data_IF_003338960570
#
_entry.id   IF_003338960570
#
_cell.length_a   1.000
_cell.length_b   1.000
_cell.length_c   1.000
_cell.angle_alpha   90.00
_cell.angle_beta   90.00
_cell.angle_gamma   90.00
#
_symmetry.space_group_name_H-M   'P 1'
#
loop_
_entity.id
_entity.type
_entity.pdbx_description
1 polymer ?
#
# COMPACT_ATOMS: atom_id res chain seq x y z
N UNK A 1 19.59 -19.67 -22.87
CA UNK A 1 19.74 -18.31 -21.39
C UNK A 1 18.64 -17.24 -21.92
N UNK A 2 17.59 -17.12 -21.20
CA UNK A 2 16.22 -16.47 -21.48
C UNK A 2 17.03 -15.38 -20.99
N UNK A 3 17.43 -13.91 -22.17
CA UNK A 3 18.33 -13.00 -21.30
C UNK A 3 16.57 -11.95 -20.98
N UNK A 4 16.44 -11.54 -19.54
CA UNK A 4 15.50 -11.13 -19.33
C UNK A 4 15.61 -9.31 -19.92
N UNK A 5 14.32 -9.58 -20.47
CA UNK A 5 14.83 -7.61 -21.01
C UNK A 5 13.59 -6.35 -19.79
N UNK A 6 13.95 -5.63 -20.00
CA UNK A 6 13.28 -4.78 -18.69
C UNK A 6 11.59 -4.51 -20.09
N UNK A 7 10.54 -4.43 -19.37
CA UNK A 7 8.87 -4.49 -19.64
C UNK A 7 8.76 -2.99 -19.70
N UNK A 8 9.37 -2.13 -20.71
CA UNK A 8 9.04 -0.39 -20.34
C UNK A 8 7.67 -0.45 -20.14
N UNK A 9 6.49 -0.93 -20.47
CA UNK A 9 5.07 -0.45 -19.82
C UNK A 9 5.20 -0.70 -18.87
N UNK A 10 5.55 -1.81 -18.16
CA UNK A 10 5.31 -1.57 -16.58
C UNK A 10 6.46 -1.32 -16.01
N UNK A 11 7.53 -0.90 -16.37
CA UNK A 11 8.53 0.08 -15.70
C UNK A 11 7.94 1.72 -15.99
N UNK A 12 7.51 2.04 -16.74
CA UNK A 12 6.65 3.56 -16.93
C UNK A 12 6.01 3.69 -15.73
N UNK A 13 4.98 2.23 -15.63
CA UNK A 13 3.64 2.35 -14.87
C UNK A 13 4.33 2.28 -13.52
N UNK A 14 5.15 1.65 -12.86
CA UNK A 14 5.76 1.39 -11.36
C UNK A 14 6.48 2.62 -11.11
N UNK A 15 7.21 3.14 -11.99
CA UNK A 15 7.90 4.38 -11.73
C UNK A 15 7.46 5.73 -11.93
N UNK A 16 5.68 5.48 -12.52
CA UNK A 16 4.81 6.92 -12.27
C UNK A 16 3.78 6.70 -11.15
N UNK A 17 3.29 5.17 -11.62
CA UNK A 17 2.01 5.23 -10.11
C UNK A 17 2.30 4.29 -9.31
N UNK A 18 3.51 3.73 -9.02
CA UNK A 18 4.31 3.05 -8.11
C UNK A 18 3.79 1.22 -8.30
N UNK A 19 2.59 1.11 -8.97
CA UNK A 19 2.03 0.00 -9.67
C UNK A 19 2.12 -0.05 -11.10
N UNK A 20 1.96 -1.66 -12.11
CA UNK A 20 1.33 -1.89 -12.80
C UNK A 20 -0.05 -2.11 -12.96
N UNK A 21 -0.86 -1.33 -13.83
CA UNK A 21 -2.16 -1.31 -14.04
C UNK A 21 -2.64 -3.05 -14.33
N UNK A 22 -1.30 -3.40 -15.33
CA UNK A 22 -1.62 -4.62 -16.12
C UNK A 22 -0.93 -5.85 -14.93
N UNK A 23 -0.85 -5.37 -13.94
CA UNK A 23 -0.37 -7.04 -12.87
C UNK A 23 -1.21 -7.78 -11.99
N UNK A 24 -1.02 -9.14 -12.61
CA UNK A 24 -2.67 -10.16 -11.62
C UNK A 24 -2.76 -10.31 -10.53
N UNK A 25 -3.94 -10.03 -9.99
CA UNK A 25 -4.34 -9.82 -8.32
C UNK A 25 -5.23 -11.22 -8.25
N UNK A 26 -5.10 -11.87 -6.91
CA UNK A 26 -5.94 -12.63 -6.35
C UNK A 26 -7.15 -11.94 -5.65
N UNK A 27 -7.66 -10.49 -5.99
CA UNK A 27 -8.21 -9.79 -5.14
C UNK A 27 -10.07 -10.56 -6.45
N UNK A 28 -10.91 -10.45 -5.63
CA UNK A 28 -12.07 -9.69 -6.82
C UNK A 28 -12.20 -9.16 -7.66
N UNK A 29 -12.54 -9.08 -9.06
CA UNK A 29 -12.53 -7.80 -10.09
C UNK A 29 -14.07 -7.72 -9.60
N UNK A 30 -14.40 -6.19 -9.55
CA UNK A 30 -15.16 -5.70 -9.75
C UNK A 30 -15.34 -4.00 -10.84
N UNK A 31 -16.68 -4.08 -11.50
CA UNK A 31 -16.81 -3.12 -11.93
C UNK A 31 -17.41 -1.77 -11.80
N UNK A 32 -17.40 -0.51 -12.64
CA UNK A 32 -18.47 0.15 -12.16
C UNK A 32 -19.73 -0.04 -11.34
N UNK A 33 -20.31 -1.17 -12.64
CA UNK A 33 -22.08 -1.41 -12.44
C UNK A 33 -22.09 -2.10 -11.18
N UNK A 34 -21.06 -2.39 -10.11
CA UNK A 34 -21.65 -3.24 -8.84
C UNK A 34 -21.50 -2.03 -7.94
N UNK A 35 -21.25 -1.01 -8.25
CA UNK A 35 -21.45 0.32 -7.94
C UNK A 35 -23.10 0.65 -8.37
N UNK A 36 -23.74 0.59 -8.84
CA UNK A 36 -25.45 1.27 -9.07
C UNK A 36 -26.12 0.54 -8.29
N UNK A 37 -25.98 -0.76 -7.42
CA UNK A 37 -27.21 -1.19 -6.93
C UNK A 37 -26.62 -0.60 -4.76
N UNK A 38 -27.55 0.27 -4.58
CA UNK A 38 -27.31 0.32 -3.11
C UNK A 38 -28.16 -0.12 -2.27
N UNK A 39 -27.31 -0.92 -0.62
CA UNK A 39 -28.03 -1.52 0.36
C UNK A 39 -28.98 -0.34 0.65
N UNK A 40 -30.11 -0.75 1.36
CA UNK A 40 -31.44 -0.27 1.77
C UNK A 40 -30.87 0.79 3.20
N UNK A 41 -30.59 -0.79 4.22
CA UNK A 41 -30.40 -0.51 5.63
C UNK A 41 -29.74 -1.39 6.19
N UNK A 42 -29.01 -1.23 7.85
CA UNK A 42 -28.62 -2.10 8.40
C UNK A 42 -26.90 -2.51 7.88
N UNK A 43 -26.20 -1.57 7.14
CA UNK A 43 -24.99 -1.87 6.75
C UNK A 43 -23.76 -1.97 7.54
N UNK A 44 -23.82 -1.73 9.01
CA UNK A 44 -23.05 -1.71 10.06
C UNK A 44 -23.15 -2.81 10.41
N UNK A 45 -23.99 -3.64 10.90
CA UNK A 45 -24.65 -4.96 11.58
C UNK A 45 -24.22 -6.09 10.16
N UNK A 46 -24.24 -5.60 9.26
CA UNK A 46 -23.98 -6.68 8.16
C UNK A 46 -22.27 -6.81 7.88
N UNK A 47 -21.72 -5.94 7.74
CA UNK A 47 -20.24 -5.63 7.59
C UNK A 47 -19.77 -6.02 8.97
N UNK A 48 -20.01 -6.09 10.39
CA UNK A 48 -19.89 -7.06 10.87
C UNK A 48 -19.99 -8.01 11.26
N UNK A 49 -20.67 -8.98 10.77
CA UNK A 49 -21.25 -10.06 10.24
C UNK A 49 -20.45 -10.81 9.58
N UNK A 50 -20.32 -9.80 8.64
CA UNK A 50 -19.54 -10.73 6.94
C UNK A 50 -17.85 -10.43 7.81
N UNK A 51 -17.48 -9.69 8.60
CA UNK A 51 -15.98 -10.04 9.05
C UNK A 51 -15.67 -10.80 9.98
N UNK A 52 -17.11 -11.21 10.72
CA UNK A 52 -16.82 -12.37 11.97
C UNK A 52 -17.30 -13.61 10.97
N UNK A 53 -17.91 -13.34 10.39
CA UNK A 53 -17.54 -15.04 9.56
C UNK A 53 -16.60 -15.12 8.46
N UNK A 54 -16.18 -14.28 7.94
CA UNK A 54 -15.01 -14.54 7.45
C UNK A 54 -13.63 -15.19 8.05
N UNK A 55 -13.76 -14.26 9.58
CA UNK A 55 -12.74 -14.68 10.51
C UNK A 55 -12.88 -15.69 11.23
N UNK A 56 -14.10 -16.70 11.37
CA UNK A 56 -14.28 -17.46 11.44
C UNK A 56 -13.84 -18.87 10.77
N UNK A 57 -14.33 -18.69 9.79
CA UNK A 57 -13.72 -19.50 8.79
C UNK A 57 -12.47 -19.76 8.81
N UNK A 58 -11.70 -18.39 8.31
CA UNK A 58 -10.16 -18.72 8.09
C UNK A 58 -9.57 -19.63 9.42
N UNK A 59 -10.24 -19.18 10.83
CA UNK A 59 -9.34 -19.78 11.86
C UNK A 59 -9.72 -21.05 12.00
N UNK A 60 -11.08 -21.39 11.36
CA UNK A 60 -11.57 -23.23 12.03
C UNK A 60 -10.74 -24.03 10.61
N UNK A 61 -10.75 -23.72 9.04
CA UNK A 61 -10.29 -23.86 8.24
C UNK A 61 -8.71 -24.55 8.41
N UNK A 62 -8.22 -23.30 9.25
CA UNK A 62 -6.80 -24.03 9.24
C UNK A 62 -5.67 -24.39 10.89
N UNK A 63 -7.15 -24.65 11.63
CA UNK A 63 -6.85 -25.50 12.48
C UNK A 63 -5.34 -25.06 13.63
N UNK A 64 -5.58 -23.80 13.62
CA UNK A 64 -4.28 -22.88 14.68
C UNK A 64 -4.67 -22.32 16.04
N UNK A 65 -3.97 -23.36 16.73
CA UNK A 65 -4.20 -22.58 18.12
C UNK A 65 -2.85 -21.26 18.56
N UNK A 66 -2.58 -20.82 17.64
CA UNK A 66 -1.95 -19.61 17.93
C UNK A 66 -1.45 -18.72 15.90
N UNK A 67 -2.04 -17.71 15.90
CA UNK A 67 -1.71 -16.92 15.06
C UNK A 67 -0.70 -15.51 15.33
N UNK A 68 -0.15 -14.97 14.22
CA UNK A 68 0.26 -14.08 14.16
C UNK A 68 -1.09 -12.68 13.33
N UNK A 69 -0.31 -11.28 13.48
CA UNK A 69 -1.37 -10.28 13.73
C UNK A 69 -0.62 -8.76 13.50
N UNK A 70 -0.56 -8.45 11.87
CA UNK A 70 0.16 -6.87 12.20
C UNK A 70 -0.69 -5.83 12.24
N UNK A 71 -0.08 -5.42 13.60
CA UNK A 71 -0.90 -4.37 14.40
C UNK A 71 -0.25 -3.18 14.42
N UNK A 72 -1.03 -2.31 13.82
CA UNK A 72 -0.69 -0.74 14.03
C UNK A 72 -1.81 -0.23 14.95
N UNK A 73 -1.65 1.12 15.46
CA UNK A 73 -2.43 2.02 16.20
C UNK A 73 -4.09 2.26 15.27
N UNK A 74 -4.04 1.36 14.24
CA UNK A 74 -5.05 1.99 13.44
C UNK A 74 -6.13 1.27 13.21
N UNK A 75 -7.74 1.99 13.25
CA UNK A 75 -9.02 1.09 13.49
C UNK A 75 -9.11 -0.15 12.50
N UNK A 76 -8.35 -0.53 11.74
CA UNK A 76 -8.49 -1.98 11.13
C UNK A 76 -7.97 -2.92 11.62
N UNK A 77 -6.66 -2.79 11.78
CA UNK A 77 -5.85 -4.11 12.50
C UNK A 77 -6.79 -4.43 13.71
N UNK A 78 -7.01 -3.30 14.58
CA UNK A 78 -7.76 -2.98 15.48
C UNK A 78 -8.59 -3.81 15.99
N UNK A 79 -9.25 -3.41 14.97
CA UNK A 79 -11.05 -3.83 14.71
C UNK A 79 -10.77 -5.45 14.44
N UNK A 80 -10.22 -5.64 13.66
CA UNK A 80 -9.79 -7.23 13.16
C UNK A 80 -9.11 -7.96 14.55
N UNK A 81 -8.07 -7.56 15.53
CA UNK A 81 -7.36 -8.04 16.81
C UNK A 81 -8.92 -8.60 17.33
N UNK A 82 -9.97 -7.08 17.89
CA UNK A 82 -10.67 -6.92 18.80
C UNK A 82 -11.83 -8.36 18.11
N UNK A 83 -12.04 -8.46 17.19
CA UNK A 83 -13.35 -9.56 16.61
C UNK A 83 -12.85 -10.95 16.52
N UNK A 84 -11.32 -11.07 16.82
CA UNK A 84 -10.74 -12.35 16.59
C UNK A 84 -11.20 -12.58 18.37
N UNK A 85 -10.29 -11.68 19.04
CA UNK A 85 -10.71 -12.19 20.46
C UNK A 85 -11.85 -12.27 21.08
N UNK A 86 -12.80 -11.66 20.31
CA UNK A 86 -14.52 -11.69 21.11
C UNK A 86 -14.87 -13.04 20.57
N UNK A 87 -14.17 -13.56 19.10
CA UNK A 87 -14.84 -15.00 18.44
C UNK A 87 -14.12 -16.10 19.55
N UNK A 88 -12.56 -15.94 19.38
CA UNK A 88 -11.57 -16.78 19.93
C UNK A 88 -11.43 -16.62 21.60
N UNK A 89 -11.51 -16.43 22.35
CA UNK A 89 -11.03 -15.79 23.83
C UNK A 89 -9.48 -16.80 24.41
N UNK A 90 -9.68 -17.99 24.21
CA UNK A 90 -8.78 -18.70 23.77
C UNK A 90 -7.18 -18.83 22.93
N UNK A 91 -7.47 -18.25 21.96
CA UNK A 91 -6.25 -18.22 21.13
C UNK A 91 -5.11 -17.77 20.97
N UNK A 92 -4.08 -17.99 21.14
CA UNK A 92 -2.46 -17.59 21.10
C UNK A 92 -1.97 -16.79 20.04
N UNK A 93 -2.00 -15.05 20.53
CA UNK A 93 -2.60 -14.00 19.27
C UNK A 93 -0.64 -12.98 19.43
N UNK A 94 0.31 -13.16 18.22
CA UNK A 94 1.43 -12.58 18.57
C UNK A 94 0.98 -11.16 17.71
N UNK A 95 1.04 -10.08 18.48
CA UNK A 95 1.20 -8.98 17.26
C UNK A 95 2.03 -8.56 17.06
N UNK A 96 2.17 -7.95 15.75
CA UNK A 96 3.96 -7.85 15.53
C UNK A 96 3.57 -5.99 14.86
N UNK A 97 4.76 -5.31 14.96
CA UNK A 97 4.61 -4.22 14.39
C UNK A 97 5.77 -3.58 14.21
N UNK A 98 5.91 -2.86 13.29
CA UNK A 98 7.16 -2.84 12.54
C UNK A 98 7.44 -0.49 12.56
N UNK A 99 8.04 -0.53 13.47
CA UNK A 99 8.74 1.09 13.85
C UNK A 99 9.84 1.18 12.96
N UNK A 100 10.09 3.03 12.69
CA UNK A 100 11.05 3.18 11.32
C UNK A 100 11.85 4.24 12.46
N UNK A 101 11.49 4.62 13.70
CA UNK A 101 12.24 5.24 14.30
C UNK A 101 12.30 5.16 16.06
N UNK A 102 13.46 4.99 16.56
CA UNK A 102 13.50 4.92 17.94
C UNK A 102 12.05 4.80 18.98
N UNK A 103 11.70 6.07 18.71
CA UNK A 103 10.14 5.91 19.75
C UNK A 103 9.21 6.73 18.92
N UNK A 104 8.54 5.25 18.47
CA UNK A 104 7.98 5.53 17.64
C UNK A 104 6.46 5.56 18.46
N UNK A 105 5.42 6.13 18.11
CA UNK A 105 4.31 6.63 19.05
C UNK A 105 3.27 5.43 18.53
N UNK A 106 3.03 4.89 17.32
CA UNK A 106 2.45 4.28 16.51
C UNK A 106 2.62 2.71 16.86
N UNK A 107 3.92 2.42 17.22
CA UNK A 107 4.34 0.90 17.64
C UNK A 107 4.01 0.90 18.97
N UNK A 108 4.23 2.43 20.31
CA UNK A 108 3.91 2.37 21.84
C UNK A 108 2.28 2.21 21.87
N UNK A 109 1.65 2.93 21.31
CA UNK A 109 -0.29 2.33 21.12
C UNK A 109 -0.10 0.56 20.95
N UNK A 110 0.33 0.67 19.31
CA UNK A 110 -0.19 -1.00 19.56
C UNK A 110 0.26 -1.74 20.37
N UNK A 111 1.49 -1.24 21.11
CA UNK A 111 2.46 -2.25 22.19
C UNK A 111 0.70 -2.15 22.84
N UNK A 112 0.22 -1.00 23.68
CA UNK A 112 -0.67 -1.03 24.72
C UNK A 112 -2.30 -1.53 24.18
N UNK A 113 -2.27 -1.54 22.84
CA UNK A 113 -3.28 -1.98 22.73
C UNK A 113 -3.57 -3.90 22.99
N UNK A 114 -1.86 -4.25 21.71
CA UNK A 114 -1.95 -5.78 22.60
C UNK A 114 -1.94 -6.25 24.04
N UNK A 115 -1.49 -5.17 24.62
CA UNK A 115 -1.95 -5.88 25.88
C UNK A 115 -3.00 -5.52 26.91
N UNK A 116 -4.01 -4.89 26.35
CA UNK A 116 -5.16 -4.39 26.70
C UNK A 116 -5.98 -5.81 26.33
N UNK A 117 -5.61 -6.68 25.03
CA UNK A 117 -6.06 -7.65 24.07
C UNK A 117 -5.28 -8.87 24.59
N UNK A 118 -5.04 -9.06 25.83
CA UNK A 118 -3.74 -9.66 25.98
C UNK A 118 -2.70 -11.20 24.81
N UNK A 119 -2.13 -10.00 24.43
CA UNK A 119 -1.66 -11.02 23.33
C UNK A 119 -0.26 -10.64 23.62
N UNK A 120 0.59 -11.32 23.08
CA UNK A 120 1.98 -11.52 22.70
C UNK A 120 2.69 -9.92 22.07
N UNK A 121 3.81 -9.40 22.00
CA UNK A 121 3.94 -8.09 21.50
C UNK A 121 5.27 -8.28 20.90
N UNK A 122 5.16 -7.93 19.46
CA UNK A 122 6.87 -8.11 18.99
C UNK A 122 7.23 -6.94 17.79
N UNK A 123 7.94 -6.06 17.80
CA UNK A 123 8.40 -4.72 17.48
C UNK A 123 9.72 -5.28 16.60
N UNK A 124 9.49 -4.49 15.73
CA UNK A 124 10.88 -4.80 14.39
C UNK A 124 11.38 -2.89 14.24
N UNK A 125 12.57 -3.20 14.35
CA UNK A 125 13.13 -1.60 13.94
C UNK A 125 13.19 -1.81 12.68
N UNK A 126 12.71 -0.47 12.12
CA UNK A 126 13.54 -0.89 10.74
C UNK A 126 14.29 0.75 10.29
N UNK A 127 15.49 1.08 10.96
CA UNK A 127 16.16 2.39 10.66
C UNK A 127 16.70 2.29 9.25
N UNK A 128 17.29 1.32 8.93
CA UNK A 128 17.34 1.07 6.90
C UNK A 128 17.01 -0.12 6.30
N UNK A 129 15.75 0.32 6.05
CA UNK A 129 14.92 -0.56 5.09
C UNK A 129 15.82 -0.80 3.84
N UNK A 130 16.21 -0.24 3.32
CA UNK A 130 17.21 -0.37 2.38
C UNK A 130 18.26 -1.29 1.74
N UNK A 131 18.66 -1.57 3.78
CA UNK A 131 19.68 -2.70 2.96
C UNK A 131 19.47 -3.98 2.94
N UNK A 132 18.26 -4.21 2.73
CA UNK A 132 17.45 -5.81 2.25
C UNK A 132 16.74 -5.38 1.16
N UNK A 133 17.32 -4.52 0.32
CA UNK A 133 16.24 -4.03 -1.08
C UNK A 133 16.46 -5.34 -1.83
N UNK A 134 17.91 -5.76 -1.71
CA UNK A 134 17.99 -6.61 -2.76
C UNK A 134 17.51 -7.74 -2.82
N UNK A 135 17.24 -8.30 -1.53
CA UNK A 135 15.89 -9.46 -1.38
C UNK A 135 14.94 -9.49 -1.72
N UNK A 136 14.48 -8.54 -1.25
CA UNK A 136 13.23 -7.83 -1.18
C UNK A 136 12.61 -7.87 -2.60
N UNK A 137 13.85 -7.28 -3.50
CA UNK A 137 13.54 -7.06 -5.17
C UNK A 137 13.45 -8.75 -6.17
N UNK A 138 14.41 -9.26 -5.28
CA UNK A 138 14.64 -10.76 -5.64
C UNK A 138 13.09 -11.81 -5.57
N UNK A 139 12.70 -11.57 -4.32
CA UNK A 139 11.07 -11.93 -3.89
C UNK A 139 10.37 -11.55 -4.78
N UNK A 140 10.07 -10.20 -5.23
CA UNK A 140 9.04 -9.52 -5.73
C UNK A 140 9.05 -9.33 -6.88
N UNK A 141 10.16 -9.42 -7.72
CA UNK A 141 10.56 -9.49 -9.06
C UNK A 141 10.05 -7.92 -10.27
N UNK A 142 10.16 -6.59 -8.79
CA UNK A 142 9.75 -5.72 -9.38
C UNK A 142 9.91 -4.32 -8.72
N UNK A 143 10.52 -3.60 -9.48
CA UNK A 143 11.88 -2.44 -9.01
C UNK A 143 10.67 -1.17 -7.95
N UNK A 144 10.69 -1.76 -6.63
CA UNK A 144 10.09 -0.55 -5.58
C UNK A 144 11.10 -1.20 -4.28
N UNK A 145 10.80 0.35 -3.91
CA UNK A 145 11.49 0.23 -2.24
C UNK A 145 10.25 0.03 -1.14
N UNK A 146 9.36 0.26 -1.43
CA UNK A 146 8.45 -0.27 -0.19
C UNK A 146 7.96 -1.10 0.59
N UNK A 147 8.37 -1.65 0.60
CA UNK A 147 8.09 -3.24 0.43
C UNK A 147 8.22 -3.99 1.79
N UNK A 148 8.81 -2.92 3.68
CA UNK A 148 8.38 -2.79 4.42
C UNK A 148 7.80 -4.42 5.13
N UNK A 149 6.64 -5.00 4.43
CA UNK A 149 5.73 -6.25 4.94
C UNK A 149 6.77 -7.66 4.70
N UNK A 150 7.57 -7.55 3.88
CA UNK A 150 8.99 -8.43 3.84
C UNK A 150 9.14 -8.90 5.65
N UNK A 151 9.75 -7.64 6.42
CA UNK A 151 10.06 -8.05 7.62
C UNK A 151 9.01 -8.33 8.89
N UNK A 152 8.06 -7.79 8.75
CA UNK A 152 6.61 -8.65 8.79
C UNK A 152 5.94 -9.70 8.58
N UNK A 153 6.28 -10.27 7.61
CA UNK A 153 6.71 -11.68 7.01
C UNK A 153 7.55 -12.44 7.75
N UNK A 154 8.61 -11.87 7.44
CA UNK A 154 9.77 -12.34 8.23
C UNK A 154 9.98 -13.08 9.92
N UNK A 155 9.13 -12.15 10.41
CA UNK A 155 9.23 -12.37 11.66
C UNK A 155 7.60 -12.88 12.03
N UNK A 156 6.75 -12.77 11.20
CA UNK A 156 5.67 -13.75 11.10
C UNK A 156 5.67 -14.98 11.62
N UNK A 157 6.64 -15.93 10.45
CA UNK A 157 7.43 -16.77 10.75
C UNK A 157 7.99 -17.93 10.97
N UNK A 158 8.28 -17.11 12.41
CA UNK A 158 9.13 -17.28 13.24
C UNK A 158 7.80 -17.77 14.86
N UNK A 159 7.12 -17.95 14.24
CA UNK A 159 5.89 -17.44 15.59
C UNK A 159 4.46 -18.27 15.23
N UNK A 160 3.85 -18.14 13.40
CA UNK A 160 3.17 -18.61 13.04
C UNK A 160 2.76 -18.92 11.44
N UNK A 161 2.69 -20.11 11.01
CA UNK A 161 2.83 -19.88 9.39
C UNK A 161 0.65 -18.87 8.89
N UNK A 162 0.68 -18.34 10.01
CA UNK A 162 -0.72 -17.47 9.57
C UNK A 162 -0.60 -16.11 10.13
N UNK A 163 -0.55 -14.90 9.24
CA UNK A 163 -0.66 -13.83 9.57
C UNK A 163 -2.03 -12.78 8.93
N UNK A 164 -2.41 -12.02 9.96
CA UNK A 164 -3.52 -11.47 9.84
C UNK A 164 -3.41 -9.60 9.55
N UNK A 165 -3.95 -9.41 8.64
CA UNK A 165 -4.12 -7.98 8.81
C UNK A 165 -4.91 -7.40 8.62
N UNK A 166 -5.16 -5.96 8.77
CA UNK A 166 -6.44 -5.43 8.33
C UNK A 166 -6.22 -4.64 6.96
N UNK A 167 -6.57 -4.85 5.64
CA UNK A 167 -5.43 -3.96 4.44
C UNK A 167 -7.28 -4.36 3.61
N UNK A 168 -6.80 -3.10 2.92
CA UNK A 168 -8.48 -2.83 2.30
C UNK A 168 -9.63 -2.08 3.45
N UNK A 169 -9.20 -2.09 3.95
CA UNK A 169 -10.07 -1.05 5.33
C UNK A 169 -10.35 0.49 4.45
N UNK A 170 -9.27 0.59 3.96
CA UNK A 170 -9.06 2.18 3.46
C UNK A 170 -9.65 2.29 1.92
N UNK A 171 -9.62 1.29 1.06
CA UNK A 171 -10.17 1.49 -0.15
C UNK A 171 -11.59 0.93 0.01
N UNK A 172 -12.00 -0.24 0.34
CA UNK A 172 -13.10 -0.48 0.21
C UNK A 172 -14.22 0.45 1.48
N UNK A 173 -13.81 1.12 2.28
CA UNK A 173 -14.78 2.12 3.68
C UNK A 173 -14.36 3.44 3.61
N UNK A 174 -13.54 3.95 2.41
CA UNK A 174 -13.07 5.56 2.39
C UNK A 174 -11.79 6.03 3.42
N UNK A 175 -11.23 5.29 3.12
CA UNK A 175 -10.00 5.72 4.56
C UNK A 175 -9.18 7.19 4.07
N UNK A 176 -8.65 7.48 2.71
CA UNK A 176 -7.74 8.64 2.28
C UNK A 176 -8.56 9.56 2.08
N UNK A 177 -8.96 10.20 3.24
CA UNK A 177 -10.37 11.27 3.62
C UNK A 177 -9.21 12.45 2.99
N UNK A 178 -7.94 12.65 3.31
CA UNK A 178 -7.32 13.88 2.19
C UNK A 178 -7.63 13.71 1.00
N UNK A 179 -7.10 12.40 0.53
CA UNK A 179 -7.67 12.64 -1.59
C UNK A 179 -8.68 12.94 -1.66
N UNK A 180 -10.05 12.28 -0.90
CA UNK A 180 -11.36 12.54 -1.23
C UNK A 180 -11.58 14.13 -1.11
N UNK A 181 -11.04 14.86 -0.13
CA UNK A 181 -11.38 16.14 0.29
C UNK A 181 -10.95 16.91 -1.43
N UNK A 182 -9.50 17.30 -1.06
CA UNK A 182 -8.46 17.31 -2.67
C UNK A 182 -9.52 17.20 -3.75
N UNK A 183 -9.43 16.40 -4.04
CA UNK A 183 -10.57 15.48 -5.57
C UNK A 183 -11.72 16.21 -5.37
N UNK A 184 -12.32 16.52 -4.45
CA UNK A 184 -14.27 16.81 -4.22
C UNK A 184 -13.70 18.33 -4.30
N UNK A 185 -12.96 18.84 -3.67
CA UNK A 185 -12.67 20.38 -3.68
C UNK A 185 -12.10 21.07 -5.16
N UNK A 186 -11.80 20.23 -5.47
CA UNK A 186 -10.81 20.24 -7.66
C UNK A 186 -11.98 20.26 -8.72
N UNK A 187 -13.11 19.31 -7.88
CA UNK A 187 -13.88 19.07 -8.82
C UNK A 187 -14.78 19.88 -9.48
N UNK A 188 -15.09 20.07 -10.51
CA UNK A 188 -15.84 21.03 -11.76
C UNK A 188 -17.41 19.91 -12.28
N UNK A 189 -18.27 20.29 -12.08
CA UNK A 189 -19.87 19.30 -12.77
C UNK A 189 -19.37 18.31 -14.34
N UNK A 190 -18.47 20.00 -14.84
CA UNK A 190 -18.27 19.72 -16.56
C UNK A 190 -17.13 18.88 -16.67
N UNK A 191 -16.42 18.41 -16.14
CA UNK A 191 -14.57 17.46 -15.90
C UNK A 191 -15.06 16.26 -16.79
N UNK A 192 -13.92 16.40 -18.04
CA UNK A 192 -13.95 15.12 -18.52
C UNK A 192 -13.17 13.99 -18.04
N UNK A 193 -13.30 12.51 -18.47
CA UNK A 193 -12.28 11.78 -17.58
C UNK A 193 -11.00 12.05 -17.39
N UNK A 194 -10.21 12.57 -18.07
CA UNK A 194 -9.21 12.83 -18.03
C UNK A 194 -8.81 14.35 -17.02
N UNK A 195 -9.60 15.44 -17.10
CA UNK A 195 -9.40 16.16 -16.11
C UNK A 195 -9.82 15.45 -14.78
N UNK A 196 -10.67 14.22 -14.56
CA UNK A 196 -10.75 13.84 -13.61
C UNK A 196 -9.65 12.75 -13.23
N UNK A 197 -9.16 12.43 -14.01
CA UNK A 197 -7.63 11.25 -13.97
C UNK A 197 -6.71 12.38 -13.51
N UNK A 198 -6.44 13.45 -14.23
CA UNK A 198 -5.55 14.49 -13.95
C UNK A 198 -5.69 14.76 -11.76
N UNK A 199 -6.83 15.37 -11.85
CA UNK A 199 -7.46 15.28 -10.39
C UNK A 199 -6.96 14.51 -9.53
N UNK A 200 -7.35 13.34 -9.51
CA UNK A 200 -6.98 11.73 -8.98
C UNK A 200 -5.61 11.67 -9.00
N UNK A 201 -4.81 12.19 -9.67
CA UNK A 201 -3.10 11.86 -9.75
C UNK A 201 -2.21 13.27 -8.76
N UNK A 202 -3.37 14.01 -9.27
CA UNK A 202 -2.68 15.25 -7.81
C UNK A 202 -2.80 15.07 -6.80
N UNK A 203 -3.74 14.68 -6.48
CA UNK A 203 -4.35 14.02 -5.05
C UNK A 203 -3.27 12.43 -4.48
N UNK A 204 -2.02 11.96 -5.33
CA UNK A 204 -1.36 11.66 -5.05
C UNK A 204 -0.19 12.19 -5.41
N UNK A 205 -0.13 13.12 -5.43
CA UNK A 205 1.06 14.18 -5.17
C UNK A 205 2.75 13.37 -4.88
N UNK A 206 2.69 12.19 -4.06
CA UNK A 206 4.31 11.42 -3.44
C UNK A 206 4.20 10.71 -4.79
N UNK A 207 3.26 10.55 -5.51
CA UNK A 207 3.99 9.42 -6.89
C UNK A 207 4.17 10.29 -7.83
N UNK A 208 4.65 11.30 -7.73
CA UNK A 208 5.16 11.82 -9.20
C UNK A 208 5.60 13.08 -8.92
N UNK A 209 6.35 14.01 -9.80
CA UNK A 209 7.04 15.07 -9.68
C UNK A 209 6.63 15.87 -11.03
N UNK A 210 6.46 17.24 -10.85
CA UNK A 210 6.71 18.35 -12.31
C UNK A 210 7.07 18.06 -13.43
N UNK A 211 8.28 17.25 -13.27
CA UNK A 211 9.41 17.45 -14.55
C UNK A 211 9.53 16.14 -14.55
N UNK A 212 8.75 15.58 -14.44
CA UNK A 212 8.85 13.93 -14.46
C UNK A 212 8.95 13.47 -15.85
N UNK A 213 8.62 14.21 -16.78
CA UNK A 213 8.58 13.78 -18.26
C UNK A 213 9.94 14.37 -18.70
N UNK A 214 10.89 14.71 -17.94
CA UNK A 214 12.60 14.88 -18.06
C UNK A 214 13.08 13.87 -16.95
N UNK A 215 12.48 13.36 -16.17
CA UNK A 215 13.22 11.85 -15.51
C UNK A 215 13.13 10.61 -16.36
N UNK A 216 12.44 10.48 -17.40
CA UNK A 216 12.76 9.08 -18.03
C UNK A 216 13.48 9.44 -19.65
N UNK A 217 14.35 8.77 -19.64
CA UNK A 217 15.58 8.94 -21.14
C UNK A 217 14.49 7.94 -22.05
N UNK A 218 14.86 8.31 -23.68
CA UNK A 218 14.43 8.28 -24.56
C UNK A 218 13.79 6.12 -24.77
N UNK A 219 14.40 5.47 -24.64
CA UNK A 219 14.15 3.76 -24.06
C UNK A 219 12.55 3.79 -23.55
N UNK A 220 12.24 4.74 -22.94
CA UNK A 220 10.77 4.71 -22.05
C UNK A 220 9.74 5.22 -22.87
N UNK A 221 10.02 6.20 -23.81
CA UNK A 221 9.18 6.75 -24.37
C UNK A 221 7.47 7.30 -23.94
N UNK A 222 8.29 7.79 -22.25
CA UNK A 222 7.35 8.53 -21.64
C UNK A 222 6.29 9.49 -22.05
N UNK A 223 5.03 9.35 -22.06
CA UNK A 223 3.83 10.41 -21.93
C UNK A 223 2.69 10.23 -20.96
N UNK A 224 2.28 11.29 -20.41
CA UNK A 224 1.29 11.40 -19.78
C UNK A 224 -0.12 10.81 -20.13
N UNK A 225 -0.01 10.75 -21.81
CA UNK A 225 -1.24 10.62 -22.41
C UNK A 225 -1.66 8.89 -21.92
N UNK A 226 -0.28 8.41 -22.22
CA UNK A 226 -0.20 6.86 -21.98
C UNK A 226 -0.34 6.45 -20.17
N UNK A 227 -0.11 6.73 -19.75
CA UNK A 227 -0.62 6.88 -18.30
C UNK A 227 -1.81 7.24 -18.02
N UNK A 228 -2.58 8.20 -18.52
CA UNK A 228 -4.05 8.77 -18.75
C UNK A 228 -5.15 7.36 -18.89
N UNK A 229 -4.74 7.13 -20.04
CA UNK A 229 -5.35 6.01 -21.03
C UNK A 229 -5.61 4.52 -19.81
N UNK A 230 -4.77 4.41 -18.57
CA UNK A 230 -4.75 3.58 -17.52
C UNK A 230 -6.08 3.73 -17.00
N UNK A 231 -6.38 4.87 -16.93
CA UNK A 231 -7.64 5.50 -15.66
C UNK A 231 -8.96 5.66 -15.86
N UNK A 232 -8.97 5.63 -17.63
CA UNK A 232 -10.69 5.83 -18.35
C UNK A 232 -11.73 5.35 -17.76
N UNK A 233 -11.02 3.51 -17.51
CA UNK A 233 -12.38 2.78 -16.76
C UNK A 233 -12.90 3.40 -15.28
N UNK A 234 -11.94 4.17 -14.73
CA UNK A 234 -12.75 4.74 -13.60
C UNK A 234 -13.01 5.96 -13.76
N UNK A 235 -12.92 6.72 -14.59
CA UNK A 235 -13.78 8.16 -14.90
C UNK A 235 -14.92 8.57 -15.99
N UNK A 236 -14.32 7.35 -16.68
CA UNK A 236 -15.51 7.28 -18.10
C UNK A 236 -16.78 6.53 -17.59
N UNK A 237 -17.74 7.08 -16.61
CA UNK A 237 -18.75 5.94 -16.22
C UNK A 237 -19.96 7.22 -15.61
N UNK A 238 -20.60 6.74 -15.22
CA UNK A 238 -21.85 7.22 -14.69
C UNK A 238 -22.32 7.13 -13.15
N UNK A 239 -20.78 6.82 -12.33
CA UNK A 239 -20.77 7.07 -10.93
C UNK A 239 -20.44 8.53 -10.27
N UNK A 240 -20.86 8.57 -9.12
CA UNK A 240 -20.76 10.39 -8.88
C UNK A 240 -19.08 10.26 -8.50
N UNK A 241 -18.51 11.59 -8.71
CA UNK A 241 -17.22 12.20 -8.69
C UNK A 241 -16.51 11.17 -7.18
N UNK A 242 -17.44 11.09 -5.94
CA UNK A 242 -16.27 10.61 -5.16
C UNK A 242 -16.31 8.57 -4.92
N UNK A 243 -17.49 8.05 -6.00
CA UNK A 243 -17.44 6.40 -6.52
C UNK A 243 -16.52 5.95 -7.38
N UNK A 244 -16.19 7.24 -8.40
CA UNK A 244 -15.41 6.74 -9.35
C UNK A 244 -13.57 6.85 -8.24
N UNK A 245 -13.72 7.49 -7.48
CA UNK A 245 -12.36 7.65 -7.00
C UNK A 245 -12.45 6.38 -5.93
N UNK A 246 -13.46 5.97 -5.19
CA UNK A 246 -12.97 4.62 -4.23
C UNK A 246 -12.95 3.49 -5.11
N UNK A 247 -13.76 3.59 -6.34
CA UNK A 247 -13.36 2.54 -7.38
C UNK A 247 -12.18 2.89 -8.43
N UNK A 248 -11.55 3.51 -8.25
CA UNK A 248 -10.00 3.65 -8.72
C UNK A 248 -9.14 3.63 -7.40
N UNK A 249 -9.45 3.55 -6.26
CA UNK A 249 -8.34 3.45 -5.40
C UNK A 249 -8.52 1.85 -5.25
N UNK A 250 -9.63 0.94 -5.36
CA UNK A 250 -9.96 -0.68 -4.85
C UNK A 250 -9.32 -1.57 -6.47
N UNK A 251 -9.83 -0.90 -7.37
CA UNK A 251 -9.25 -1.42 -8.69
C UNK A 251 -8.43 -1.26 -9.46
N UNK A 252 -7.37 -0.40 -8.92
CA UNK A 252 -5.95 0.39 -9.23
C UNK A 252 -5.18 0.04 -8.37
N UNK A 253 -4.70 0.98 -7.27
CA UNK A 253 -3.60 1.17 -6.71
C UNK A 253 -3.80 -0.81 -5.79
N UNK A 254 -5.04 -0.74 -4.94
CA UNK A 254 -4.92 -2.11 -3.86
C UNK A 254 -4.86 -2.95 -4.80
N UNK A 255 -5.55 -3.15 -5.62
CA UNK A 255 -5.19 -4.75 -7.06
C UNK A 255 -4.32 -4.92 -7.46
N UNK A 256 -3.41 -3.45 -7.67
CA UNK A 256 -2.23 -3.99 -8.46
C UNK A 256 -0.89 -3.62 -8.47
N UNK A 257 -1.14 -2.98 -6.62
CA UNK A 257 0.39 -2.26 -6.14
C UNK A 257 0.72 -3.69 -5.00
N UNK A 258 -0.26 -3.66 -3.65
CA UNK A 258 0.78 -4.11 -2.47
C UNK A 258 -0.02 -5.55 -2.54
N UNK A 259 -0.68 -6.11 -2.65
CA UNK A 259 -1.55 -7.01 -2.53
C UNK A 259 -0.56 -8.53 -3.62
N UNK A 260 -0.50 -7.95 -4.95
CA UNK A 260 0.27 -9.11 -5.37
C UNK A 260 1.67 -9.21 -5.11
N UNK A 261 2.36 -8.33 -4.51
CA UNK A 261 3.37 -8.02 -3.76
C UNK A 261 3.75 -8.97 -2.75
N UNK A 262 2.17 -8.51 -1.72
CA UNK A 262 2.16 -9.70 -0.67
C UNK A 262 1.70 -11.17 -0.70
N UNK A 263 1.76 -11.37 -1.67
CA UNK A 263 1.28 -12.74 -2.37
C UNK A 263 2.87 -13.38 -2.41
N UNK A 264 3.63 -12.62 -2.64
CA UNK A 264 5.00 -13.28 -3.35
C UNK A 264 5.48 -13.40 -2.25
N UNK A 265 5.90 -12.04 -1.12
CA UNK A 265 6.48 -12.32 0.26
C UNK A 265 5.78 -13.93 1.13
N UNK A 266 4.93 -13.42 1.22
CA UNK A 266 3.69 -14.73 2.04
C UNK A 266 4.46 -15.86 1.36
N UNK A 267 3.95 -16.08 0.18
CA UNK A 267 4.83 -17.76 -0.37
C UNK A 267 6.07 -17.67 -0.22
N UNK A 268 6.97 -17.01 -0.31
CA UNK A 268 8.57 -16.92 0.07
C UNK A 268 8.85 -17.15 1.27
N UNK A 269 8.16 -17.01 2.42
CA UNK A 269 8.32 -17.32 3.68
C UNK A 269 7.15 -18.43 4.00
N UNK A 270 6.19 -19.52 3.24
CA UNK A 270 5.37 -20.21 3.80
C UNK A 270 4.41 -19.69 4.84
N UNK A 271 4.04 -18.19 4.23
CA UNK A 271 3.01 -17.47 5.20
C UNK A 271 1.55 -17.57 4.46
N UNK A 272 0.22 -17.50 5.33
CA UNK A 272 -0.81 -17.82 4.41
C UNK A 272 -1.52 -16.27 5.59
N UNK A 273 -0.99 -15.29 4.60
CA UNK A 273 -1.71 -14.22 4.29
C UNK A 273 -2.93 -13.42 4.57
N UNK A 274 -3.86 -13.17 5.57
CA UNK A 274 -5.01 -12.98 5.64
C UNK A 274 -5.82 -11.40 6.04
N UNK A 275 -6.38 -11.36 5.15
CA UNK A 275 -7.02 -9.89 5.64
C UNK A 275 -8.63 -9.92 5.80
N UNK A 276 -8.85 -10.24 6.49
CA UNK A 276 -10.81 -10.36 6.49
C UNK A 276 -11.41 -9.57 6.07
N UNK A 277 -11.28 -7.91 5.81
CA UNK A 277 -11.68 -7.08 5.38
C UNK A 277 -11.22 -7.41 3.77
N UNK A 278 -10.74 -8.05 2.76
CA UNK A 278 -10.42 -8.09 1.82
C UNK A 278 -11.32 -9.56 0.92
N UNK A 279 -12.09 -10.19 2.14
CA UNK A 279 -13.25 -11.22 1.81
C UNK A 279 -13.76 -10.69 0.35
N UNK A 280 -14.39 -11.90 -0.57
CA UNK A 280 -15.05 -11.18 -1.45
C UNK A 280 -16.25 -10.92 -1.19
N UNK A 281 -17.17 -11.74 -0.60
CA UNK A 281 -18.74 -11.17 0.30
C UNK A 281 -18.42 -9.70 0.81
N UNK A 282 -17.49 -8.99 1.10
CA UNK A 282 -17.36 -7.99 1.87
C UNK A 282 -16.79 -7.19 0.77
N UNK A 283 -15.57 -7.19 -0.45
CA UNK A 283 -15.49 -6.99 -1.50
C UNK A 283 -16.56 -6.14 -1.88
N UNK A 284 -17.58 -7.24 -2.19
CA UNK A 284 -19.44 -7.10 -3.07
C UNK A 284 -19.92 -5.86 -2.38
N UNK A 285 -19.86 -6.31 -1.02
CA UNK A 285 -21.29 -5.30 -0.24
C UNK A 285 -20.35 -3.97 0.02
N UNK A 286 -19.37 -3.53 -0.29
CA UNK A 286 -19.03 -2.80 0.20
C UNK A 286 -19.39 -1.62 -1.22
N UNK A 287 -19.03 -2.30 -2.76
CA UNK A 287 -19.55 -1.92 -3.84
C UNK A 287 -20.84 -0.98 -3.40
N UNK A 288 -21.64 -1.59 -2.54
CA UNK A 288 -23.79 -1.57 -2.45
C UNK A 288 -23.42 -0.62 -1.22
N UNK A 289 -22.49 -0.10 -0.43
CA UNK A 289 -22.73 0.85 0.65
C UNK A 289 -22.97 2.30 -0.16
N UNK A 290 -23.34 3.17 0.75
CA UNK A 290 -23.35 4.23 -0.24
C UNK A 290 -22.80 5.53 0.54
N UNK A 291 -21.72 6.46 -0.78
CA UNK A 291 -20.27 7.08 -0.02
C UNK A 291 -20.64 7.33 0.87
N UNK A 292 -21.61 8.73 1.70
CA UNK A 292 -22.26 8.99 2.78
C UNK A 292 -21.85 8.26 3.80
N UNK A 293 -22.09 7.32 3.81
CA UNK A 293 -21.80 6.28 5.17
C UNK A 293 -20.61 5.69 4.91
N UNK A 294 -19.90 5.75 3.91
CA UNK A 294 -18.34 5.44 4.28
C UNK A 294 -17.16 6.81 4.40
N UNK A 295 -17.71 8.12 3.78
CA UNK A 295 -17.08 9.22 3.93
C UNK A 295 -17.80 10.69 4.34
N UNK A 296 -17.77 11.01 5.83
CA UNK A 296 -18.51 12.76 5.36
C UNK A 296 -17.64 13.48 4.77
N UNK A 297 -17.68 14.24 3.84
CA UNK A 297 -16.97 15.61 3.13
C UNK A 297 -17.17 16.55 4.27
N UNK A 298 -18.11 17.13 5.74
CA UNK A 298 -18.24 18.29 6.22
C UNK A 298 -17.45 18.02 7.60
N UNK A 299 -17.25 16.63 7.67
CA UNK A 299 -16.16 16.43 9.07
C UNK A 299 -14.78 15.84 8.63
N UNK A 300 -14.88 15.91 7.60
CA UNK A 300 -13.65 15.19 6.49
C UNK A 300 -12.85 13.64 7.54
N UNK A 301 -14.33 12.92 8.02
CA UNK A 301 -14.10 11.91 8.33
C UNK A 301 -14.45 10.13 7.53
N UNK A 302 -13.41 9.65 7.46
CA UNK A 302 -13.70 8.19 6.42
C UNK A 302 -13.70 7.19 7.33
N UNK A 303 -14.14 6.01 7.09
CA UNK A 303 -14.62 4.75 7.51
C UNK A 303 -15.48 4.65 8.56
N UNK A 304 -16.51 5.15 8.00
CA UNK A 304 -17.56 5.82 9.00
C UNK A 304 -17.94 4.10 9.73
N UNK A 305 -18.51 3.11 8.78
CA UNK A 305 -19.12 1.80 8.70
C UNK A 305 -18.37 1.56 10.31
N UNK A 306 -16.71 0.99 10.02
CA UNK A 306 -15.85 0.50 10.49
C UNK A 306 -15.70 1.22 12.10
N UNK A 307 -15.56 2.66 11.69
CA UNK A 307 -15.64 3.46 13.43
C UNK A 307 -16.92 2.88 14.01
N UNK A 308 -18.04 3.16 13.41
CA UNK A 308 -19.26 2.20 13.96
C UNK A 308 -19.20 1.19 15.08
N UNK A 309 -19.13 0.18 14.15
CA UNK A 309 -18.36 -0.89 14.72
C UNK A 309 -17.93 -0.78 16.17
N UNK A 310 -16.08 -0.32 15.88
CA UNK A 310 -15.42 -0.09 16.76
C UNK A 310 -16.11 0.49 17.84
N UNK A 311 -16.85 1.61 18.20
CA UNK A 311 -17.61 2.58 18.68
C UNK A 311 -18.81 1.40 19.71
N UNK A 312 -19.70 0.15 18.85
CA UNK A 312 -20.39 -0.21 19.81
C UNK A 312 -19.39 -2.01 20.48
N UNK A 313 -18.08 -1.21 19.91
CA UNK A 313 -17.55 -2.56 20.87
C UNK A 313 -16.47 -2.13 21.78
N UNK A 314 -16.85 -1.01 22.11
CA UNK A 314 -15.83 0.15 22.81
C UNK A 314 -14.70 0.05 22.74
N UNK A 315 -13.78 -0.01 21.65
CA UNK A 315 -12.27 -0.13 21.42
C UNK A 315 -12.07 1.65 21.22
N UNK A 316 -11.28 1.80 22.05
CA UNK A 316 -9.89 3.06 21.94
C UNK A 316 -9.09 2.95 20.56
N UNK A 317 -9.50 4.27 19.63
CA UNK A 317 -9.01 4.15 18.52
C UNK A 317 -7.96 5.38 18.59
N UNK A 318 -6.93 5.25 17.93
CA UNK A 318 -5.85 6.32 18.12
C UNK A 318 -6.72 7.02 16.18
N UNK A 319 -6.94 8.33 16.69
CA UNK A 319 -7.10 9.43 15.53
C UNK A 319 -5.72 9.95 14.82
N UNK A 320 -4.45 9.69 15.20
CA UNK A 320 -3.90 10.35 14.83
C UNK A 320 -2.72 9.43 13.67
N UNK A 321 -3.22 8.60 13.40
CA UNK A 321 -2.54 7.42 12.56
C UNK A 321 -1.65 8.42 11.17
N UNK A 322 -0.23 6.98 11.51
CA UNK A 322 0.64 7.09 9.95
C UNK A 322 0.82 5.96 9.13
N UNK A 323 0.71 4.47 9.88
CA UNK A 323 0.64 3.82 9.93
C UNK A 323 1.94 3.29 9.67
N UNK A 324 2.53 2.35 8.73
CA UNK A 324 3.72 1.86 8.45
C UNK A 324 4.37 2.20 7.64
N UNK A 325 4.57 3.82 7.43
CA UNK A 325 5.55 4.59 6.59
C UNK A 325 6.53 5.17 7.50
N UNK A 326 8.30 5.44 6.64
CA UNK A 326 8.69 5.80 7.74
C UNK A 326 8.94 7.82 7.13
N UNK A 327 9.71 8.19 8.24
CA UNK A 327 9.74 9.52 7.89
C UNK A 327 11.16 9.99 6.37
N UNK A 328 10.18 9.90 5.28
CA UNK A 328 11.51 10.15 4.34
C UNK A 328 12.34 11.04 4.50
N UNK A 329 12.46 12.24 4.90
CA UNK A 329 13.41 13.43 5.09
C UNK A 329 14.40 12.62 6.00
N UNK A 330 13.90 12.40 7.40
CA UNK A 330 15.37 11.83 8.25
C UNK A 330 15.44 10.42 7.88
N UNK A 331 15.04 9.44 7.45
CA UNK A 331 15.48 8.49 6.40
C UNK A 331 16.52 9.27 5.16
N UNK A 332 16.47 9.75 4.76
CA UNK A 332 17.04 10.24 3.62
C UNK A 332 18.18 10.69 3.81
N UNK A 333 18.44 11.67 5.02
CA UNK A 333 19.67 12.71 5.93
C UNK A 333 20.42 11.79 6.00
N UNK A 334 19.85 10.31 6.96
CA UNK A 334 20.73 9.12 7.66
C UNK A 334 21.86 8.09 6.78
N UNK A 335 20.26 7.78 5.69
CA UNK A 335 20.81 6.74 4.73
C UNK A 335 20.50 6.79 3.33
N UNK A 336 19.37 7.30 2.79
CA UNK A 336 18.96 7.22 1.98
C UNK A 336 19.72 7.85 0.34
N UNK A 337 20.50 9.24 1.08
CA UNK A 337 21.14 10.67 0.14
C UNK A 337 22.54 9.33 -0.55
N UNK A 338 22.83 8.77 1.16
CA UNK A 338 24.52 8.12 0.82
C UNK A 338 24.40 6.94 -0.85
N UNK A 339 23.44 6.22 -0.03
CA UNK A 339 23.12 4.91 -0.63
C UNK A 339 22.36 5.65 -2.24
N UNK A 340 21.93 6.69 -2.49
CA UNK A 340 21.47 7.21 -3.73
C UNK A 340 22.61 7.59 -4.43
N UNK A 341 23.64 8.27 -3.68
CA UNK A 341 25.25 8.67 -4.72
C UNK A 341 25.50 7.80 -5.30
N UNK A 342 25.66 6.49 -4.44
CA UNK A 342 26.81 5.16 -4.63
C UNK A 342 26.30 4.86 -5.77
N UNK A 343 25.00 4.28 -6.02
CA UNK A 343 24.22 3.38 -6.84
C UNK A 343 23.72 4.18 -8.26
N UNK A 344 23.20 5.42 -7.93
CA UNK A 344 22.71 6.31 -8.79
C UNK A 344 24.20 7.15 -10.28
N UNK A 345 25.19 7.33 -9.27
CA UNK A 345 26.11 7.80 -10.30
C UNK A 345 26.60 6.99 -11.22
N UNK A 346 26.57 7.44 -12.85
CA UNK A 346 27.10 6.77 -13.50
C UNK A 346 26.51 5.05 -13.40
N UNK A 347 25.33 5.14 -13.55
CA UNK A 347 24.05 3.93 -12.68
C UNK A 347 23.62 3.23 -14.60
N UNK A 348 23.52 2.00 -14.22
CA UNK A 348 23.29 1.33 -15.85
C UNK A 348 22.17 1.68 -16.65
N UNK A 349 21.00 2.05 -15.40
CA UNK A 349 19.67 2.60 -15.96
C UNK A 349 19.54 4.00 -16.62
N UNK A 350 21.01 4.85 -16.22
CA UNK A 350 21.41 6.49 -16.96
C UNK A 350 21.77 5.65 -18.41
N UNK A 351 22.73 5.19 -18.36
CA UNK A 351 23.78 4.86 -19.07
C UNK A 351 23.12 4.20 -20.49
N UNK A 352 21.62 3.22 -20.01
CA UNK A 352 21.00 2.39 -21.54
C UNK A 352 20.13 3.76 -21.85
N UNK A 353 19.99 4.81 -21.40
CA UNK A 353 19.08 6.11 -21.77
C UNK A 353 17.70 5.54 -21.10
N UNK A 354 17.25 4.56 -20.02
CA UNK A 354 16.16 4.50 -19.01
C UNK A 354 15.51 5.50 -18.62
N UNK A 355 16.65 6.28 -18.04
CA UNK A 355 16.55 7.51 -16.54
C UNK A 355 17.28 8.75 -17.16
N UNK A 356 17.16 9.78 -17.14
CA UNK A 356 17.85 10.84 -17.87
C UNK A 356 19.08 10.78 -16.27
N UNK A 357 20.35 10.58 -17.06
CA UNK A 357 21.42 11.75 -15.85
C UNK A 357 21.16 12.67 -15.01
N UNK A 358 21.11 13.44 -15.94
CA UNK A 358 21.09 15.14 -15.76
C UNK A 358 19.75 15.14 -15.32
N UNK A 359 18.36 14.54 -14.61
CA UNK A 359 17.36 14.56 -14.24
C UNK A 359 17.58 13.86 -12.39
N UNK A 360 18.95 12.72 -12.14
CA UNK A 360 19.30 12.26 -11.65
C UNK A 360 19.91 13.36 -10.99
N UNK A 361 20.81 14.19 -11.02
CA UNK A 361 21.70 14.97 -10.49
C UNK A 361 20.40 16.10 -9.82
N UNK A 362 20.05 16.80 -10.65
CA UNK A 362 19.04 17.85 -10.33
C UNK A 362 18.04 17.86 -9.10
N UNK A 363 18.16 16.66 -9.09
CA UNK A 363 16.66 15.52 -8.33
C UNK A 363 17.51 15.39 -6.95
N UNK A 364 18.75 15.27 -6.86
CA UNK A 364 19.39 14.79 -5.42
C UNK A 364 19.56 16.13 -4.29
N UNK A 365 19.76 17.44 -5.84
CA UNK A 365 19.19 18.75 -4.99
C UNK A 365 18.06 18.67 -4.36
N UNK A 366 17.16 18.72 -4.91
CA UNK A 366 16.29 19.02 -4.80
C UNK A 366 15.38 18.10 -3.33
N UNK A 367 15.85 16.66 -3.56
CA UNK A 367 16.07 16.10 -2.20
C UNK A 367 16.71 16.30 -1.01
N UNK A 368 18.03 16.93 -1.29
CA UNK A 368 18.32 17.28 0.01
C UNK A 368 17.73 18.83 0.35
N UNK A 369 16.99 19.49 -0.33
CA UNK A 369 16.39 20.59 0.51
C UNK A 369 14.86 20.05 0.65
N UNK A 370 15.17 18.63 1.42
CA UNK A 370 13.65 18.21 1.74
C UNK A 370 12.43 17.94 0.74
N UNK A 371 12.51 18.01 -0.15
CA UNK A 371 11.09 17.89 -0.97
C UNK A 371 10.95 16.48 -1.34
N UNK A 372 9.83 15.65 -0.25
CA UNK A 372 9.73 14.55 -0.09
C UNK A 372 9.17 13.67 -1.27
N UNK A 373 9.07 14.59 -2.31
CA UNK A 373 8.65 13.75 -3.71
C UNK A 373 9.88 12.95 -4.57
N UNK A 374 10.63 14.25 -4.08
CA UNK A 374 12.04 13.57 -5.42
C UNK A 374 12.53 12.80 -4.59
N UNK A 375 12.57 12.70 -3.31
CA UNK A 375 13.11 11.66 -2.38
C UNK A 375 12.25 10.27 -2.67
N UNK A 376 10.87 10.43 -2.86
CA UNK A 376 10.47 9.24 -3.09
C UNK A 376 10.69 8.43 -4.80
N UNK A 377 11.17 9.42 -5.49
CA UNK A 377 11.59 9.26 -6.98
C UNK A 377 12.85 9.10 -6.98
N UNK A 378 13.93 9.18 -5.89
CA UNK A 378 14.96 8.90 -6.10
C UNK A 378 15.39 7.58 -5.54
N UNK A 379 14.61 6.95 -4.67
CA UNK A 379 14.24 5.55 -3.91
C UNK A 379 13.54 4.67 -5.18
N UNK A 380 12.75 4.96 -6.04
CA UNK A 380 12.14 4.43 -6.89
C UNK A 380 13.07 3.65 -8.27
N UNK A 381 13.83 5.21 -8.81
CA UNK A 381 15.30 5.02 -9.60
C UNK A 381 16.10 4.12 -8.83
N UNK A 382 16.65 4.13 -7.73
CA UNK A 382 17.55 3.14 -6.74
C UNK A 382 16.54 1.45 -6.83
N UNK A 383 15.33 1.72 -6.77
CA UNK A 383 14.97 0.22 -7.12
C UNK A 383 15.14 -0.27 -8.40
N UNK A 384 15.01 0.03 -9.43
CA UNK A 384 15.19 -0.26 -10.96
C UNK A 384 16.45 -0.25 -10.57
N UNK A 385 17.79 0.23 -10.87
CA UNK A 385 18.94 -0.15 -10.85
C UNK A 385 19.30 -1.00 -10.13
N UNK A 386 19.00 -0.83 -8.64
CA UNK A 386 19.18 -2.67 -8.10
C UNK A 386 18.53 -3.96 -8.80
N UNK A 387 17.05 -3.67 -9.65
CA UNK A 387 16.33 -4.85 -10.18
C UNK A 387 17.28 -5.06 -11.92
N UNK A 388 17.84 -3.77 -11.79
CA UNK A 388 18.45 -4.06 -13.06
C UNK A 388 20.31 -5.02 -12.90
N UNK A 389 20.60 -4.15 -11.80
CA UNK A 389 21.81 -5.22 -11.57
C UNK A 389 21.82 -6.48 -10.89
N UNK A 390 20.49 -7.24 -10.62
CA UNK A 390 19.91 -8.00 -10.24
C UNK A 390 19.76 -9.52 -11.14
N UNK A 391 19.11 -9.31 -12.26
CA UNK A 391 18.16 -9.69 -13.16
C UNK A 391 18.80 -9.13 -14.35
N UNK A 392 19.25 -8.14 -14.69
CA UNK A 392 20.22 -8.07 -16.07
C UNK A 392 21.62 -7.96 -16.23
N UNK A 393 22.46 -6.97 -15.29
CA UNK A 393 23.51 -6.99 -15.40
C UNK A 393 24.24 -8.58 -14.36
N UNK A 394 23.41 -8.68 -13.66
CA UNK A 394 23.68 -10.12 -12.11
C UNK A 394 24.85 -9.63 -11.58
N UNK A 395 24.96 -8.07 -11.66
CA UNK A 395 26.58 -8.34 -10.41
C UNK A 395 26.52 -7.74 -9.37
N UNK A 396 25.17 -8.63 -8.90
CA UNK A 396 24.56 -8.26 -7.61
C UNK A 396 23.38 -9.61 -7.39
N UNK A 397 23.54 -9.84 -6.30
CA UNK A 397 22.66 -11.09 -5.90
C UNK A 397 21.69 -10.59 -4.93
N UNK A 398 20.39 -11.76 -4.25
CA UNK A 398 19.87 -12.08 -3.38
C UNK A 398 20.29 -11.50 -2.25
N UNK A 399 21.49 -11.42 -1.39
CA UNK A 399 22.14 -11.51 -0.35
C UNK A 399 22.81 -10.52 -0.47
N UNK A 400 22.82 -9.84 -1.18
CA UNK A 400 23.65 -8.36 -1.27
C UNK A 400 23.41 -7.30 -0.41
N UNK A 401 24.21 -6.46 0.76
CA UNK A 401 22.97 -5.66 1.43
C UNK A 401 23.88 -4.21 0.46
N UNK A 402 22.86 -3.42 0.74
CA UNK A 402 23.51 -2.16 0.38
C UNK A 402 23.59 -1.17 1.79
N UNK A 403 24.57 -0.26 1.39
CA UNK A 403 25.51 0.67 2.44
C UNK A 403 25.04 1.37 2.92
#
# INVERSE_FOLDING_TARGET
MFVLSVDIESLRNILTLRYNPNSKSKLLKIGYDDFLLKSRENDVLIVENLLKNSISNYIKSLSQNRITLALSSGIDSVLILTLIRELFPELKITCISAGFEENDEEVNAAKEISRIQNCDFKQIHLENFLNNLPKQISIIKEPKWHYYWYFLAEEAKNHSSVLFTGDGGDELFGGYVFRYENFLNSFYNKSTWIEKTKQYLNCHNRDWVQDQNQMFGTKVGFSWEKIYQNFQKYFDNSLTPIEQVFFADYAGKLMHDWVPALDKIHSHFGIIGISPILDDEIIKFSCKISPEKKYNLKTNQGKLILRKISQNKKISINNSKRGFSPDLISFWKNYGNKITQIYLKNSHVSKENYINESWIITSIEKANSNDIRYINKLLSVLSFEIWYRLFITKEIDSDYTLL
#
